data_IF_969028567273
#
_entry.id   IF_969028567273
#
_cell.length_a   1.000
_cell.length_b   1.000
_cell.length_c   1.000
_cell.angle_alpha   90.00
_cell.angle_beta   90.00
_cell.angle_gamma   90.00
#
_symmetry.space_group_name_H-M   'P 1'
#
loop_
_entity.id
_entity.type
_entity.pdbx_description
1 polymer ?
#
# COMPACT_ATOMS: atom_id res chain seq x y z
N UNK A 1 -31.05 -16.50 7.99
CA UNK A 1 -30.86 -16.97 6.08
C UNK A 1 -30.26 -17.97 6.46
N UNK A 2 -29.96 -18.83 4.94
CA UNK A 2 -29.63 -20.14 4.80
C UNK A 2 -27.58 -19.70 4.86
N UNK A 3 -26.70 -20.37 5.01
CA UNK A 3 -25.37 -20.62 4.79
C UNK A 3 -25.26 -20.44 3.17
N UNK A 4 -24.51 -19.44 2.69
CA UNK A 4 -24.06 -19.25 1.10
C UNK A 4 -22.99 -20.58 1.19
N UNK A 5 -23.22 -20.76 -0.48
CA UNK A 5 -22.43 -21.81 -0.69
C UNK A 5 -21.60 -21.65 -1.99
N UNK A 6 -21.86 -20.59 -2.76
CA UNK A 6 -21.69 -19.82 -3.78
C UNK A 6 -21.68 -18.28 -3.60
N UNK A 7 -20.02 -17.73 -2.93
CA UNK A 7 -20.12 -16.42 -2.82
C UNK A 7 -19.76 -15.29 -3.70
N UNK A 8 -19.63 -14.64 -4.87
CA UNK A 8 -19.22 -13.86 -5.67
C UNK A 8 -18.73 -12.39 -4.91
N UNK A 9 -17.39 -12.18 -5.19
CA UNK A 9 -17.13 -10.42 -4.71
C UNK A 9 -16.97 -9.82 -6.23
N UNK A 10 -17.28 -8.68 -6.21
CA UNK A 10 -17.40 -7.75 -7.08
C UNK A 10 -16.24 -6.85 -6.43
N UNK A 11 -15.05 -6.95 -7.34
CA UNK A 11 -14.69 -5.33 -7.09
C UNK A 11 -13.69 -5.47 -8.42
N UNK A 12 -13.72 -4.26 -9.98
CA UNK A 12 -13.53 -4.14 -10.81
C UNK A 12 -12.30 -3.88 -11.16
N UNK A 13 -12.28 -2.96 -10.15
CA UNK A 13 -10.54 -1.76 -10.60
C UNK A 13 -10.90 -0.57 -9.49
N UNK A 14 -9.46 -0.17 -8.91
CA UNK A 14 -7.83 -0.04 -9.83
C UNK A 14 -7.39 -1.10 -8.66
N UNK A 15 -6.10 -1.06 -8.81
CA UNK A 15 -5.72 -1.99 -8.54
C UNK A 15 -5.52 -1.94 -6.92
N UNK A 16 -5.37 -0.50 -6.58
CA UNK A 16 -5.25 0.03 -5.42
C UNK A 16 -6.14 -0.41 -4.34
N UNK A 17 -7.50 -0.29 -4.93
CA UNK A 17 -8.71 -0.82 -4.71
C UNK A 17 -8.95 -2.22 -4.45
N UNK A 18 -8.40 -3.01 -5.38
CA UNK A 18 -8.41 -4.68 -5.47
C UNK A 18 -7.59 -4.77 -4.34
N UNK A 19 -6.80 -4.66 -3.98
CA UNK A 19 -5.92 -4.67 -2.92
C UNK A 19 -6.42 -4.42 -1.54
N UNK A 20 -7.52 -3.13 -1.51
CA UNK A 20 -7.81 -2.71 -0.63
C UNK A 20 -9.19 -3.76 -0.25
N UNK A 21 -9.73 -4.39 -1.18
CA UNK A 21 -10.72 -5.68 -1.03
C UNK A 21 -10.36 -6.77 -0.89
N UNK A 22 -8.96 -7.36 -0.55
CA UNK A 22 -8.32 -8.11 0.21
C UNK A 22 -9.03 -8.74 1.52
N UNK A 23 -8.93 -7.84 2.44
CA UNK A 23 -9.43 -7.93 3.85
C UNK A 23 -11.12 -8.68 3.78
N UNK A 24 -11.68 -8.22 3.12
CA UNK A 24 -13.46 -9.13 2.90
C UNK A 24 -13.43 -10.02 1.59
N UNK A 25 -12.22 -10.49 1.01
CA UNK A 25 -12.09 -11.64 0.50
C UNK A 25 -11.57 -13.15 2.06
N UNK A 26 -10.79 -12.50 2.82
CA UNK A 26 -10.18 -13.14 4.00
C UNK A 26 -11.74 -13.68 4.78
N UNK A 27 -12.23 -12.08 5.38
CA UNK A 27 -13.16 -12.47 6.18
C UNK A 27 -14.32 -12.81 5.45
N UNK A 28 -14.84 -12.95 4.31
CA UNK A 28 -15.25 -14.10 3.93
C UNK A 28 -15.62 -15.62 3.87
N UNK A 29 -13.65 -15.65 3.22
CA UNK A 29 -12.99 -17.41 3.38
C UNK A 29 -13.29 -17.70 4.82
N UNK A 30 -12.79 -17.16 6.08
CA UNK A 30 -13.00 -17.17 7.30
C UNK A 30 -14.57 -17.94 7.70
N UNK A 31 -15.22 -16.90 7.55
CA UNK A 31 -17.06 -16.51 7.93
C UNK A 31 -17.70 -17.95 7.39
N UNK A 32 -16.98 -18.26 5.97
CA UNK A 32 -18.25 -19.59 5.12
C UNK A 32 -16.67 -19.78 4.66
N UNK A 33 -16.42 -21.04 5.61
CA UNK A 33 -14.58 -21.69 4.64
C UNK A 33 -15.68 -22.89 4.00
N UNK A 34 -17.20 -23.90 3.83
CA UNK A 34 -16.88 -24.19 2.98
C UNK A 34 -17.64 -23.77 1.35
N UNK A 35 -18.07 -22.63 1.38
CA UNK A 35 -18.74 -21.60 0.39
C UNK A 35 -17.36 -21.97 -0.59
N UNK A 36 -17.95 -22.01 -2.17
CA UNK A 36 -17.16 -21.22 -3.13
C UNK A 36 -17.25 -20.31 -3.16
N UNK A 37 -15.70 -19.60 -3.63
CA UNK A 37 -15.33 -17.85 -3.97
C UNK A 37 -15.18 -17.66 -5.31
N UNK A 38 -15.85 -16.71 -6.24
CA UNK A 38 -15.41 -16.12 -6.98
C UNK A 38 -14.74 -15.24 -6.97
N UNK A 39 -14.26 -14.33 -7.84
CA UNK A 39 -13.72 -12.71 -7.59
C UNK A 39 -14.07 -11.95 -8.71
N UNK A 40 -15.32 -11.17 -9.22
CA UNK A 40 -15.38 -10.28 -10.52
C UNK A 40 -14.04 -9.26 -10.67
N UNK A 41 -13.26 -9.19 -11.99
CA UNK A 41 -12.32 -8.56 -11.38
C UNK A 41 -11.76 -7.76 -13.14
N UNK A 42 -11.16 -6.93 -13.29
CA UNK A 42 -10.70 -6.80 -14.70
C UNK A 42 -10.03 -8.19 -14.93
N UNK A 43 -9.62 -7.95 -15.99
CA UNK A 43 -8.04 -9.18 -16.77
C UNK A 43 -6.72 -8.82 -16.06
N UNK A 44 -6.72 -7.31 -16.03
CA UNK A 44 -5.15 -6.87 -15.75
C UNK A 44 -4.81 -6.54 -14.43
N UNK A 45 -6.14 -7.16 -13.21
CA UNK A 45 -5.88 -7.38 -11.83
C UNK A 45 -5.79 -9.28 -11.78
N UNK A 46 -6.16 -10.09 -12.73
CA UNK A 46 -7.24 -11.39 -12.53
C UNK A 46 -5.60 -12.02 -11.71
N UNK A 47 -4.46 -12.21 -12.31
CA UNK A 47 -3.19 -12.61 -11.86
C UNK A 47 -3.48 -12.51 -10.20
N UNK A 48 -3.32 -11.02 -9.61
CA UNK A 48 -3.02 -10.93 -8.12
C UNK A 48 -3.72 -11.24 -7.33
N UNK A 49 -5.57 -11.66 -7.97
CA UNK A 49 -6.69 -12.75 -6.79
C UNK A 49 -6.55 -14.11 -7.03
N UNK A 50 -5.76 -14.28 -8.70
CA UNK A 50 -6.09 -16.00 -8.85
C UNK A 50 -5.03 -16.42 -8.01
N UNK A 51 -4.14 -16.19 -7.45
CA UNK A 51 -3.29 -16.89 -6.35
C UNK A 51 -3.35 -16.57 -5.22
N UNK A 52 -4.84 -16.48 -4.97
CA UNK A 52 -5.26 -16.23 -3.64
C UNK A 52 -5.60 -17.70 -2.84
N UNK A 53 -5.44 -18.06 -1.97
CA UNK A 53 -6.11 -19.40 -1.18
C UNK A 53 -7.19 -19.76 -0.93
N UNK A 54 -7.66 -20.67 -1.62
CA UNK A 54 -9.68 -21.03 -1.64
C UNK A 54 -10.19 -20.27 -2.17
N UNK A 55 -9.28 -19.14 -3.23
CA UNK A 55 -10.47 -18.98 -4.05
C UNK A 55 -10.59 -19.94 -5.44
N UNK A 56 -11.93 -19.54 -5.74
CA UNK A 56 -11.89 -21.07 -6.95
C UNK A 56 -12.30 -20.86 -8.24
N UNK A 57 -12.60 -19.54 -8.62
CA UNK A 57 -12.70 -18.84 -9.68
C UNK A 57 -12.87 -17.33 -9.62
N UNK A 58 -11.85 -17.07 -10.80
CA UNK A 58 -11.52 -15.37 -11.49
C UNK A 58 -12.92 -15.54 -12.46
N UNK A 59 -13.40 -13.82 -12.27
CA UNK A 59 -14.32 -13.82 -13.55
C UNK A 59 -13.75 -12.42 -14.28
N UNK A 60 -13.02 -12.82 -15.26
CA UNK A 60 -12.69 -11.57 -16.15
C UNK A 60 -13.14 -10.67 -16.73
N UNK A 61 -13.37 -9.63 -16.36
CA UNK A 61 -14.00 -8.02 -17.25
C UNK A 61 -13.03 -7.35 -18.54
N UNK A 62 -13.19 -7.38 -19.47
CA UNK A 62 -12.21 -7.08 -20.80
C UNK A 62 -12.58 -5.51 -21.16
N UNK A 63 -11.96 -4.51 -20.24
CA UNK A 63 -12.53 -3.47 -21.12
C UNK A 63 -12.67 -2.89 -22.59
N UNK A 64 -11.73 -3.47 -23.10
CA UNK A 64 -11.70 -4.01 -24.50
C UNK A 64 -13.07 -3.91 -25.61
N UNK A 65 -13.65 -5.10 -25.08
CA UNK A 65 -14.62 -6.10 -25.59
C UNK A 65 -15.62 -5.75 -25.81
N UNK A 66 -16.43 -4.44 -25.28
CA UNK A 66 -17.49 -3.52 -25.33
C UNK A 66 -18.96 -4.60 -24.87
N UNK A 67 -19.91 -5.15 -25.42
CA UNK A 67 -21.10 -5.83 -24.93
C UNK A 67 -20.58 -7.09 -25.40
N UNK A 68 -19.69 -7.77 -26.20
CA UNK A 68 -18.99 -9.21 -26.01
C UNK A 68 -18.35 -9.67 -24.95
N UNK A 69 -17.87 -8.31 -24.16
CA UNK A 69 -17.27 -8.39 -22.71
C UNK A 69 -18.27 -8.49 -21.62
N UNK A 70 -19.47 -7.75 -21.85
CA UNK A 70 -20.83 -8.32 -20.83
C UNK A 70 -21.43 -9.74 -20.97
N UNK A 71 -21.48 -10.47 -22.08
CA UNK A 71 -21.91 -11.37 -22.44
C UNK A 71 -20.66 -12.52 -22.16
N UNK A 72 -19.73 -12.45 -22.58
CA UNK A 72 -18.91 -13.52 -22.02
C UNK A 72 -18.61 -13.76 -20.10
N UNK A 73 -18.70 -12.13 -19.79
CA UNK A 73 -18.97 -12.41 -18.14
C UNK A 73 -19.93 -12.73 -17.62
N UNK A 74 -21.20 -12.84 -18.16
CA UNK A 74 -22.73 -13.24 -18.04
C UNK A 74 -22.41 -14.77 -17.59
N UNK A 75 -22.11 -15.38 -19.00
CA UNK A 75 -21.55 -16.74 -19.12
C UNK A 75 -21.09 -17.04 -18.03
N UNK A 76 -19.97 -16.48 -17.51
CA UNK A 76 -19.08 -17.10 -16.19
C UNK A 76 -19.68 -16.83 -15.00
N UNK A 77 -20.29 -16.03 -14.86
CA UNK A 77 -21.70 -16.02 -13.80
C UNK A 77 -22.44 -16.94 -13.92
N UNK A 78 -23.40 -17.07 -15.13
CA UNK A 78 -24.48 -18.07 -15.36
C UNK A 78 -23.52 -19.79 -14.44
N UNK A 79 -22.57 -19.94 -15.14
CA UNK A 79 -21.58 -21.21 -14.74
C UNK A 79 -21.15 -21.13 -13.43
N UNK A 80 -20.79 -20.32 -12.76
CA UNK A 80 -20.48 -20.09 -10.98
C UNK A 80 -22.09 -20.43 -10.31
N UNK A 81 -23.15 -19.11 -10.93
CA UNK A 81 -24.51 -19.18 -10.24
C UNK A 81 -24.36 -18.54 -8.87
N UNK A 82 -23.93 -17.86 -8.50
CA UNK A 82 -23.90 -17.03 -7.16
C UNK A 82 -25.32 -17.16 -6.65
N UNK A 83 -24.84 -17.64 -5.13
CA UNK A 83 -26.31 -17.46 -4.18
C UNK A 83 -26.46 -16.14 -3.62
N UNK A 84 -25.20 -15.89 -3.61
CA UNK A 84 -25.09 -14.50 -3.02
C UNK A 84 -23.85 -13.62 -3.48
N UNK A 85 -24.53 -12.39 -3.81
CA UNK A 85 -22.96 -11.44 -4.71
C UNK A 85 -22.74 -10.35 -3.50
N UNK A 86 -21.57 -10.10 -3.27
CA UNK A 86 -20.85 -8.53 -2.61
C UNK A 86 -20.49 -8.14 -3.47
N UNK A 87 -20.89 -6.66 -3.46
CA UNK A 87 -20.42 -5.71 -4.05
C UNK A 87 -19.44 -4.22 -3.36
N UNK A 88 -18.36 -4.61 -3.42
CA UNK A 88 -17.26 -3.34 -2.77
C UNK A 88 -16.71 -2.54 -3.52
N UNK A 89 -17.45 -2.54 -4.75
CA UNK A 89 -17.26 -0.95 -5.98
C UNK A 89 -18.29 -0.03 -5.89
N UNK A 90 -19.51 -0.18 -5.83
CA UNK A 90 -20.08 0.48 -5.70
C UNK A 90 -20.49 1.50 -6.66
N UNK A 91 -20.73 1.32 -8.46
CA UNK A 91 -20.80 1.63 -8.89
C UNK A 91 -21.87 1.19 -10.34
N UNK A 92 -22.47 2.00 -10.89
CA UNK A 92 -23.30 1.28 -11.85
C UNK A 92 -22.88 0.06 -12.66
N UNK A 93 -21.33 -0.13 -12.72
CA UNK A 93 -20.36 -1.27 -13.67
C UNK A 93 -20.80 -1.82 -12.45
N UNK A 94 -20.70 -2.26 -11.31
CA UNK A 94 -20.80 -3.41 -10.36
C UNK A 94 -21.83 -3.38 -10.28
N UNK A 95 -22.97 -2.21 -9.88
CA UNK A 95 -24.32 -3.05 -10.01
C UNK A 95 -25.11 -3.57 -10.84
N UNK A 96 -24.80 -3.23 -12.57
CA UNK A 96 -24.79 -4.16 -13.67
C UNK A 96 -24.17 -5.63 -13.64
N UNK A 97 -23.21 -5.70 -13.09
CA UNK A 97 -22.09 -7.01 -12.85
C UNK A 97 -22.88 -8.10 -11.68
N UNK A 98 -23.65 -7.29 -10.40
CA UNK A 98 -24.61 -7.92 -9.32
C UNK A 98 -25.72 -8.15 -10.22
N UNK A 99 -26.81 -7.19 -10.74
CA UNK A 99 -27.78 -8.00 -11.76
C UNK A 99 -27.76 -9.12 -12.14
N UNK A 100 -26.74 -8.87 -12.95
CA UNK A 100 -26.32 -10.00 -14.20
C UNK A 100 -26.20 -11.35 -13.38
N UNK A 101 -25.60 -11.35 -12.16
CA UNK A 101 -25.21 -12.78 -11.65
C UNK A 101 -26.32 -13.16 -10.97
N UNK A 102 -27.59 -12.77 -11.36
CA UNK A 102 -28.92 -13.60 -10.98
C UNK A 102 -28.73 -14.42 -9.69
N UNK A 103 -27.74 -13.36 -8.52
CA UNK A 103 -27.70 -13.99 -7.53
C UNK A 103 -29.30 -13.42 -6.02
N UNK A 104 -29.64 -14.54 -5.71
CA UNK A 104 -30.98 -13.55 -4.90
C UNK A 104 -30.86 -12.95 -3.91
N UNK A 105 -29.40 -13.13 -3.17
CA UNK A 105 -28.71 -12.01 -2.15
C UNK A 105 -27.72 -10.71 -2.55
N UNK A 106 -27.98 -9.71 -2.70
CA UNK A 106 -26.86 -9.42 -3.44
C UNK A 106 -26.39 -7.68 -2.12
N UNK A 107 -25.31 -8.13 -1.56
CA UNK A 107 -25.03 -7.11 0.03
C UNK A 107 -23.87 -6.16 -0.81
N UNK A 108 -24.48 -4.90 -0.85
CA UNK A 108 -23.25 -3.62 -0.72
C UNK A 108 -22.71 -2.81 -0.13
N UNK A 109 -21.89 -2.03 -0.36
CA UNK A 109 -21.34 -0.55 0.28
C UNK A 109 -22.83 -0.41 0.72
N UNK A 110 -22.71 0.55 1.69
CA UNK A 110 -23.85 1.85 2.09
C UNK A 110 -24.14 2.82 1.42
N UNK A 111 -24.96 3.07 0.71
CA UNK A 111 -26.00 3.62 -0.62
C UNK A 111 -24.80 5.03 -0.45
N UNK A 112 -24.47 5.76 0.81
CA UNK A 112 -23.61 7.07 0.17
C UNK A 112 -22.23 6.89 0.14
N UNK A 113 -21.85 5.88 0.10
CA UNK A 113 -20.52 5.34 -0.31
C UNK A 113 -20.30 5.19 -1.74
N UNK A 114 -21.42 5.08 -2.47
CA UNK A 114 -21.66 4.66 -3.83
C UNK A 114 -21.29 5.87 -4.58
N UNK A 115 -20.32 5.37 -5.52
CA UNK A 115 -20.35 6.96 -6.62
C UNK A 115 -21.45 7.41 -7.49
N UNK A 116 -22.87 6.45 -7.45
CA UNK A 116 -23.45 6.47 -8.01
C UNK A 116 -24.85 6.01 -7.37
N UNK A 117 -25.39 7.10 -6.76
CA UNK A 117 -26.18 6.50 -5.17
C UNK A 117 -27.19 5.50 -5.82
N UNK A 118 -28.06 5.89 -6.73
CA UNK A 118 -28.71 5.34 -7.22
C UNK A 118 -28.64 4.11 -7.62
N UNK A 119 -27.38 3.43 -8.19
CA UNK A 119 -27.11 2.18 -8.56
C UNK A 119 -26.97 1.18 -7.72
N UNK A 120 -27.04 2.10 -6.05
CA UNK A 120 -27.17 1.23 -4.92
C UNK A 120 -28.48 0.35 -4.83
N UNK A 121 -29.12 0.62 -5.65
CA UNK A 121 -30.52 -0.28 -5.39
C UNK A 121 -30.39 -1.48 -6.34
N UNK A 122 -29.35 -1.53 -7.09
CA UNK A 122 -29.32 -3.15 -7.41
C UNK A 122 -28.78 -4.05 -6.16
N UNK A 123 -28.54 -3.78 -4.73
CA UNK A 123 -28.27 -4.60 -3.84
C UNK A 123 -29.99 -5.19 -3.27
N UNK A 124 -29.84 -5.74 -2.39
CA UNK A 124 -30.73 -6.44 -1.83
C UNK A 124 -30.56 -5.92 -0.20
N UNK A 125 -29.50 -5.79 0.30
CA UNK A 125 -29.04 -5.15 1.51
C UNK A 125 -27.68 -4.54 1.35
N UNK A 126 -27.58 -3.68 2.35
CA UNK A 126 -26.23 -2.70 2.24
C UNK A 126 -25.45 -2.56 3.86
N UNK A 127 -24.55 -2.44 3.80
CA UNK A 127 -23.55 -2.38 4.96
C UNK A 127 -23.93 -1.19 5.59
N UNK A 128 -23.95 -0.98 7.20
CA UNK A 128 -24.08 0.34 7.52
C UNK A 128 -23.31 0.89 7.27
N UNK A 129 -23.07 2.25 7.81
CA UNK A 129 -22.37 3.33 7.59
C UNK A 129 -22.48 4.26 9.15
N UNK A 130 -21.02 4.50 9.32
CA UNK A 130 -21.35 5.78 10.70
C UNK A 130 -22.22 6.97 10.45
N UNK A 131 -22.92 7.48 11.43
CA UNK A 131 -23.39 8.47 11.67
C UNK A 131 -23.14 9.69 10.60
N UNK A 132 -23.83 10.58 9.84
CA UNK A 132 -23.12 11.71 9.20
C UNK A 132 -22.42 12.97 10.35
N UNK A 133 -21.43 13.36 9.65
CA UNK A 133 -20.86 14.50 10.64
C UNK A 133 -19.98 14.01 11.37
N UNK A 134 -19.15 12.87 11.08
CA UNK A 134 -18.10 11.88 11.66
C UNK A 134 -17.08 12.16 10.61
N UNK A 135 -16.14 12.37 10.50
CA UNK A 135 -14.94 12.45 9.81
C UNK A 135 -14.89 10.72 8.45
N UNK A 136 -14.77 11.64 7.20
CA UNK A 136 -14.92 10.68 6.50
C UNK A 136 -14.13 8.94 6.53
N UNK A 137 -14.71 7.77 6.06
CA UNK A 137 -13.64 7.12 6.50
C UNK A 137 -13.02 6.81 5.15
N UNK A 138 -11.71 5.97 5.43
CA UNK A 138 -11.12 5.42 4.08
C UNK A 138 -11.68 4.78 3.51
N UNK A 139 -11.10 4.21 2.08
CA UNK A 139 -11.82 3.25 1.57
C UNK A 139 -11.23 1.55 1.94
N UNK A 140 -10.14 1.32 2.71
CA UNK A 140 -10.59 0.31 3.31
C UNK A 140 -11.38 0.07 4.23
N UNK A 141 -11.78 1.20 4.90
CA UNK A 141 -12.74 1.38 6.55
C UNK A 141 -13.98 0.86 6.10
N UNK A 142 -14.19 1.56 4.51
CA UNK A 142 -15.87 1.35 3.85
C UNK A 142 -15.41 -0.58 3.61
N UNK A 143 -14.70 -1.07 3.21
CA UNK A 143 -14.51 -2.28 2.93
C UNK A 143 -14.67 -3.45 4.03
N UNK A 144 -14.20 -2.70 5.11
CA UNK A 144 -13.78 -3.59 6.50
C UNK A 144 -15.16 -3.75 6.97
N UNK A 145 -15.67 -2.08 6.96
CA UNK A 145 -17.71 -2.31 7.36
C UNK A 145 -18.75 -2.81 6.42
N UNK A 146 -18.37 -3.50 5.34
CA UNK A 146 -19.12 -4.10 4.45
C UNK A 146 -18.50 -5.95 5.17
N UNK A 147 -17.24 -5.84 5.11
CA UNK A 147 -16.98 -7.36 5.61
C UNK A 147 -17.55 -7.67 6.76
N UNK A 148 -17.24 -6.79 8.00
CA UNK A 148 -18.15 -7.39 9.55
C UNK A 148 -19.85 -7.40 9.18
N UNK A 149 -20.20 -6.79 8.15
CA UNK A 149 -21.34 -6.53 7.63
C UNK A 149 -21.96 -8.36 7.27
N UNK A 150 -20.89 -8.70 6.22
CA UNK A 150 -20.94 -9.94 5.67
C UNK A 150 -20.74 -11.14 6.52
N UNK A 151 -19.59 -10.96 7.44
CA UNK A 151 -19.47 -12.23 8.24
C UNK A 151 -20.49 -12.11 9.31
N UNK A 152 -21.19 -11.21 9.87
CA UNK A 152 -22.69 -11.75 10.68
C UNK A 152 -21.92 -11.80 12.13
N UNK A 153 -22.71 -12.55 12.72
CA UNK A 153 -22.26 -13.09 14.23
C UNK A 153 -21.18 -13.72 14.13
N UNK A 154 -20.28 -13.79 13.08
CA UNK A 154 -19.15 -14.74 12.98
C UNK A 154 -18.11 -13.77 13.45
N UNK A 155 -18.16 -12.34 12.80
CA UNK A 155 -17.34 -11.21 13.12
C UNK A 155 -16.17 -11.27 12.20
N UNK A 156 -15.85 -9.89 11.98
CA UNK A 156 -14.10 -9.85 11.83
C UNK A 156 -13.52 -10.90 12.87
N UNK A 157 -12.11 -11.44 12.76
CA UNK A 157 -10.81 -11.72 13.62
C UNK A 157 -10.80 -10.00 14.23
N UNK A 158 -10.21 -10.21 15.25
CA UNK A 158 -10.11 -8.90 16.05
C UNK A 158 -8.52 -8.81 15.31
N UNK A 159 -8.23 -6.91 15.45
CA UNK A 159 -6.79 -6.67 13.76
C UNK A 159 -6.15 -7.57 15.11
N UNK A 160 -4.94 -7.75 13.96
CA UNK A 160 -4.99 -7.22 12.19
C UNK A 160 -5.75 -8.14 11.74
N UNK A 161 -6.41 -7.48 10.95
CA UNK A 161 -6.88 -8.51 9.69
C UNK A 161 -6.05 -8.47 8.64
N UNK A 162 -5.96 -10.11 8.25
CA UNK A 162 -5.36 -10.54 6.94
C UNK A 162 -5.42 -9.42 5.79
N UNK A 163 -5.01 -8.56 5.39
CA UNK A 163 -4.20 -8.15 3.73
C UNK A 163 -3.34 -8.40 2.87
N UNK A 164 -2.90 -9.48 3.37
CA UNK A 164 -2.11 -9.94 1.87
C UNK A 164 -2.79 -10.79 0.67
N UNK A 165 -1.76 -10.87 -0.34
CA UNK A 165 -2.11 -11.27 -1.35
C UNK A 165 -2.10 -12.97 -1.25
N UNK A 166 -1.68 -13.54 -0.68
CA UNK A 166 -1.68 -15.00 -0.40
C UNK A 166 -0.41 -15.02 -1.10
N UNK A 167 0.90 -15.17 -0.75
CA UNK A 167 1.94 -15.31 -1.77
C UNK A 167 2.22 -17.00 -1.39
N UNK A 168 2.19 -17.82 -2.44
CA UNK A 168 2.61 -18.68 -2.71
C UNK A 168 4.67 -19.17 -2.17
N UNK A 169 4.73 -19.94 -0.88
CA UNK A 169 6.33 -20.57 -0.86
C UNK A 169 7.61 -19.73 -2.09
N UNK A 170 7.02 -20.09 -3.41
CA UNK A 170 7.77 -20.26 -4.32
C UNK A 170 8.05 -18.57 -4.85
N UNK A 171 6.60 -17.87 -4.72
CA UNK A 171 6.55 -16.08 -5.08
C UNK A 171 7.60 -16.00 -4.31
N UNK A 172 7.46 -15.80 -2.97
CA UNK A 172 8.14 -15.30 -1.73
C UNK A 172 9.55 -15.62 -2.02
N UNK A 173 10.18 -17.12 -2.60
CA UNK A 173 11.78 -17.30 -2.62
C UNK A 173 11.91 -16.55 -4.10
N UNK A 174 11.16 -16.46 -5.00
CA UNK A 174 11.21 -15.95 -6.15
C UNK A 174 11.44 -14.14 -6.33
N UNK A 175 10.77 -13.65 -5.03
CA UNK A 175 10.82 -12.58 -5.00
C UNK A 175 11.81 -12.33 -4.31
N UNK A 176 12.61 -13.12 -3.49
CA UNK A 176 13.95 -13.12 -2.51
C UNK A 176 15.06 -13.11 -3.49
N UNK A 177 14.59 -13.90 -4.57
CA UNK A 177 15.97 -14.05 -5.40
C UNK A 177 16.10 -12.79 -6.51
N UNK A 178 15.09 -12.37 -6.76
CA UNK A 178 14.80 -10.75 -7.99
C UNK A 178 15.19 -9.83 -6.86
N UNK A 179 14.86 -9.46 -5.51
CA UNK A 179 15.91 -8.39 -4.93
C UNK A 179 17.07 -8.55 -4.72
N UNK A 180 17.63 -9.95 -4.33
CA UNK A 180 19.46 -9.71 -4.31
C UNK A 180 20.13 -9.66 -5.55
N UNK A 181 19.30 -10.72 -6.81
CA UNK A 181 19.64 -10.20 -8.06
C UNK A 181 20.19 -8.64 -8.63
N UNK A 182 18.44 -8.07 -8.01
CA UNK A 182 18.71 -6.32 -8.31
C UNK A 182 19.59 -5.62 -7.37
N UNK A 183 19.78 -5.90 -6.09
CA UNK A 183 20.45 -5.44 -5.42
C UNK A 183 22.07 -5.62 -5.14
N UNK A 184 23.00 -6.48 -6.60
CA UNK A 184 24.17 -7.01 -6.45
C UNK A 184 24.45 -6.24 -7.82
N UNK A 185 23.69 -5.37 -8.76
CA UNK A 185 24.29 -4.66 -9.59
C UNK A 185 25.23 -3.89 -8.83
N UNK A 186 26.63 -2.88 -9.17
CA UNK A 186 27.31 -2.41 -8.58
C UNK A 186 26.61 -1.04 -7.47
N UNK A 187 26.73 -1.46 -6.76
CA UNK A 187 26.66 0.14 -6.06
C UNK A 187 28.27 -0.08 -4.82
N UNK A 188 29.00 1.42 -5.00
CA UNK A 188 30.53 1.51 -4.14
C UNK A 188 30.78 0.70 -3.42
N UNK A 189 32.05 0.21 -3.43
CA UNK A 189 33.21 -0.33 -2.25
C UNK A 189 32.80 0.30 -1.38
N UNK A 190 32.12 -0.85 -0.32
CA UNK A 190 32.24 -0.93 0.90
C UNK A 190 33.46 -0.30 1.71
N UNK A 191 33.23 1.05 2.63
CA UNK A 191 34.67 1.55 3.71
C UNK A 191 35.50 0.43 4.19
N UNK A 192 36.98 0.29 3.35
CA UNK A 192 37.87 -0.16 4.17
C UNK A 192 37.90 -0.09 5.58
N UNK A 193 36.87 -0.55 6.39
CA UNK A 193 37.55 -0.52 8.16
C UNK A 193 36.65 -1.05 8.70
N UNK A 194 36.80 -2.72 9.49
CA UNK A 194 36.49 -3.87 10.10
C UNK A 194 35.24 -3.22 10.99
N UNK A 195 33.90 -3.02 10.67
CA UNK A 195 33.01 -3.74 11.43
C UNK A 195 32.04 -4.82 9.96
N UNK A 196 31.46 -5.99 10.84
CA UNK A 196 30.37 -6.64 9.97
C UNK A 196 29.07 -5.91 10.08
N UNK A 197 28.55 -5.04 9.73
CA UNK A 197 27.74 -3.62 9.81
C UNK A 197 26.48 -4.82 8.97
N UNK A 198 25.58 -4.84 9.48
CA UNK A 198 24.39 -5.58 9.13
C UNK A 198 23.76 -4.62 7.55
N UNK A 199 23.42 -5.46 6.84
CA UNK A 199 23.83 -4.64 5.40
C UNK A 199 22.82 -3.34 5.57
N UNK A 200 22.93 -2.60 5.13
CA UNK A 200 22.38 -1.30 5.24
C UNK A 200 20.70 -2.07 4.66
N UNK A 201 18.77 -1.58 4.99
CA UNK A 201 17.80 -2.14 4.97
C UNK A 201 17.72 -1.19 3.15
N UNK A 202 17.17 -1.75 2.33
CA UNK A 202 17.46 -1.28 1.09
C UNK A 202 16.40 -0.32 0.71
N UNK A 203 16.28 0.63 -0.19
CA UNK A 203 14.95 1.33 -0.88
C UNK A 203 14.79 1.07 -1.61
N UNK A 204 13.90 0.45 -1.96
CA UNK A 204 12.76 0.35 -2.98
C UNK A 204 12.08 1.63 -3.93
N UNK A 205 12.38 2.23 -5.11
CA UNK A 205 11.74 3.37 -5.86
C UNK A 205 10.70 2.77 -6.87
N UNK A 206 9.52 3.38 -6.33
CA UNK A 206 8.58 2.78 -7.63
C UNK A 206 8.48 3.79 -9.04
N UNK A 207 8.87 4.50 -9.77
CA UNK A 207 8.35 5.02 -11.18
C UNK A 207 7.31 5.45 -10.65
N UNK A 208 6.78 6.54 -11.53
CA UNK A 208 5.49 6.78 -11.64
C UNK A 208 5.60 7.72 -13.56
N UNK A 209 4.59 6.47 -13.89
CA UNK A 209 3.87 6.91 -15.34
C UNK A 209 3.63 8.36 -15.57
N UNK A 210 4.51 9.22 -16.25
CA UNK A 210 3.79 11.08 -17.31
C UNK A 210 2.64 11.06 -17.19
N UNK A 211 2.26 12.29 -16.93
CA UNK A 211 0.65 12.59 -17.48
C UNK A 211 -0.09 12.58 -16.23
N UNK A 212 -0.17 11.49 -15.16
CA UNK A 212 -1.20 11.41 -14.08
C UNK A 212 -1.14 12.69 -13.28
N UNK A 213 -1.57 13.66 -12.78
CA UNK A 213 -1.56 14.48 -11.82
C UNK A 213 -0.76 14.09 -10.51
N UNK A 214 -0.99 13.17 -10.13
CA UNK A 214 -0.14 11.95 -8.57
C UNK A 214 1.03 11.76 -9.37
N UNK A 215 1.69 11.85 -10.04
CA UNK A 215 3.25 11.16 -10.71
C UNK A 215 3.98 12.03 -10.63
N UNK A 216 5.00 11.50 -9.48
CA UNK A 216 6.22 12.42 -9.39
C UNK A 216 7.27 12.67 -10.48
N UNK A 217 7.54 13.52 -10.93
CA UNK A 217 8.49 13.44 -12.04
C UNK A 217 9.58 12.61 -12.41
N UNK A 218 9.98 12.54 -13.77
CA UNK A 218 11.24 11.81 -13.77
C UNK A 218 12.41 11.71 -13.27
N UNK A 219 12.63 12.95 -13.68
CA UNK A 219 13.61 13.85 -13.37
C UNK A 219 14.21 14.33 -11.83
N UNK A 220 12.76 13.83 -10.82
CA UNK A 220 12.80 14.08 -9.55
C UNK A 220 13.49 12.78 -9.20
N UNK A 221 13.17 11.81 -9.68
CA UNK A 221 13.43 10.13 -9.49
C UNK A 221 15.18 10.24 -9.92
N UNK A 222 15.59 10.42 -10.75
CA UNK A 222 17.14 10.39 -11.41
C UNK A 222 17.76 11.28 -10.31
N UNK A 223 17.12 12.60 -9.91
CA UNK A 223 18.13 13.30 -9.03
C UNK A 223 17.84 12.73 -7.45
N UNK A 224 16.43 11.65 -7.15
CA UNK A 224 16.67 10.89 -6.00
C UNK A 224 17.86 9.42 -6.03
N UNK A 225 17.95 8.98 -7.34
CA UNK A 225 18.62 8.19 -7.26
C UNK A 225 20.10 8.81 -6.89
N UNK A 226 20.47 9.29 -7.61
CA UNK A 226 21.98 10.25 -7.48
C UNK A 226 22.06 10.61 -6.16
N UNK A 227 21.90 11.05 -5.16
CA UNK A 227 21.53 11.38 -3.87
C UNK A 227 21.30 9.82 -3.45
N UNK A 228 21.02 8.91 -3.62
CA UNK A 228 20.47 7.87 -2.83
C UNK A 228 21.95 6.30 -2.62
N UNK A 229 22.15 6.37 -3.89
CA UNK A 229 22.44 5.54 -4.60
C UNK A 229 24.27 5.36 -3.98
N UNK A 230 24.94 6.08 -4.03
CA UNK A 230 26.25 6.05 -3.30
C UNK A 230 26.15 6.18 -1.46
N UNK A 231 24.58 5.64 -0.90
CA UNK A 231 24.85 5.87 0.47
C UNK A 231 23.96 4.48 1.23
N UNK A 232 23.13 3.84 0.14
CA UNK A 232 21.99 2.85 0.65
C UNK A 232 21.76 1.85 -0.70
N UNK A 233 21.90 0.63 -0.47
CA UNK A 233 21.12 -0.31 -1.52
C UNK A 233 20.06 0.00 -2.13
N UNK A 234 19.93 0.31 -3.19
CA UNK A 234 18.49 1.14 -4.45
C UNK A 234 17.90 0.07 -5.05
N UNK A 235 17.04 0.02 -5.45
CA UNK A 235 16.21 -0.77 -6.12
C UNK A 235 15.38 0.03 -6.55
N UNK A 236 15.12 0.00 -8.31
CA UNK A 236 13.88 0.73 -9.17
C UNK A 236 13.28 0.21 -9.42
N UNK A 237 12.12 0.42 -9.17
CA UNK A 237 10.93 -0.65 -10.10
C UNK A 237 9.91 -0.29 -11.06
N UNK A 238 9.92 -0.79 -12.35
CA UNK A 238 9.16 0.27 -12.90
C UNK A 238 8.42 -1.06 -13.41
N UNK A 239 6.79 -0.64 -13.65
CA UNK A 239 5.60 -1.52 -14.62
C UNK A 239 6.20 -1.01 -16.21
N UNK A 240 5.04 -1.98 -17.08
CA UNK A 240 5.30 -1.79 -18.36
C UNK A 240 4.35 -0.65 -19.13
N UNK A 241 3.92 0.10 -17.67
CA UNK A 241 3.49 1.99 -18.21
C UNK A 241 4.60 2.70 -18.03
N UNK A 242 5.34 2.24 -17.04
CA UNK A 242 6.64 3.39 -16.59
C UNK A 242 7.35 2.94 -17.50
N UNK A 243 7.83 2.23 -18.73
CA UNK A 243 9.25 1.92 -19.49
C UNK A 243 10.23 3.57 -19.84
N UNK A 244 9.16 3.86 -20.42
CA UNK A 244 9.47 5.63 -20.73
C UNK A 244 10.39 5.83 -19.42
N UNK A 245 9.88 6.22 -18.15
CA UNK A 245 10.43 6.50 -17.01
C UNK A 245 11.86 5.76 -16.73
N UNK A 246 11.52 4.18 -16.88
CA UNK A 246 12.54 3.56 -16.51
C UNK A 246 14.22 3.77 -17.50
N UNK A 247 13.58 4.13 -18.61
CA UNK A 247 14.89 4.14 -19.82
C UNK A 247 15.64 5.17 -19.78
N UNK A 248 15.04 6.55 -18.84
CA UNK A 248 15.46 7.54 -18.04
C UNK A 248 16.77 7.52 -17.45
N UNK A 249 16.56 6.28 -16.78
CA UNK A 249 17.61 5.97 -15.67
C UNK A 249 18.40 5.03 -16.57
N UNK A 250 18.87 4.56 -17.58
CA UNK A 250 19.37 3.41 -18.13
C UNK A 250 21.44 3.84 -17.74
N UNK A 251 21.38 5.24 -18.56
CA UNK A 251 22.60 5.85 -18.38
C UNK A 251 22.68 6.05 -16.95
N UNK A 252 22.22 5.31 -15.99
CA UNK A 252 22.62 5.85 -14.60
C UNK A 252 23.45 4.39 -14.20
N UNK A 253 24.48 4.22 -12.77
CA UNK A 253 25.19 2.77 -12.70
C UNK A 253 24.13 2.26 -11.35
N UNK A 254 22.27 2.33 -11.87
CA UNK A 254 21.80 1.48 -11.03
C UNK A 254 20.76 0.39 -11.32
N UNK A 255 20.67 -0.20 -10.58
CA UNK A 255 19.58 -1.38 -11.02
C UNK A 255 18.46 -0.68 -11.15
N UNK A 256 17.55 -1.41 -12.32
CA UNK A 256 16.12 -0.70 -12.75
C UNK A 256 15.66 -2.15 -13.10
N UNK A 257 14.84 -2.59 -12.53
CA UNK A 257 14.16 -3.75 -12.57
C UNK A 257 12.70 -3.81 -13.22
N UNK A 258 12.64 -4.28 -14.33
CA UNK A 258 11.05 -4.18 -15.16
C UNK A 258 10.32 -5.47 -14.14
N UNK A 259 9.63 -5.32 -13.67
CA UNK A 259 8.68 -6.12 -13.24
C UNK A 259 7.47 -6.64 -14.34
N UNK A 260 7.32 -7.95 -14.46
CA UNK A 260 6.54 -8.60 -15.49
C UNK A 260 4.95 -8.95 -14.98
N UNK A 261 4.83 -8.87 -13.74
CA UNK A 261 3.17 -8.60 -12.80
C UNK A 261 3.39 -8.37 -11.39
N UNK A 262 1.85 -8.02 -11.17
CA UNK A 262 1.82 -7.88 -9.81
C UNK A 262 2.14 -9.02 -8.68
N UNK A 263 2.11 -9.95 -9.06
CA UNK A 263 2.78 -11.04 -8.02
C UNK A 263 4.03 -11.10 -8.00
N UNK A 264 4.86 -10.98 -9.32
CA UNK A 264 6.01 -11.03 -8.82
C UNK A 264 6.56 -9.72 -8.33
N UNK A 265 5.78 -8.64 -8.78
CA UNK A 265 6.05 -7.05 -7.38
C UNK A 265 5.84 -7.75 -6.36
N UNK A 266 5.12 -8.31 -5.93
CA UNK A 266 4.32 -8.44 -4.75
C UNK A 266 5.17 -8.94 -4.02
N UNK A 267 6.09 -10.49 -3.98
CA UNK A 267 6.74 -11.05 -4.03
C UNK A 267 8.05 -10.42 -3.49
N UNK A 268 8.45 -9.27 -4.69
CA UNK A 268 9.88 -8.51 -4.38
C UNK A 268 9.47 -7.60 -3.12
N UNK A 269 8.19 -6.85 -3.19
CA UNK A 269 8.19 -6.36 -2.04
C UNK A 269 7.87 -6.75 -0.37
N UNK A 270 7.13 -7.87 -0.98
CA UNK A 270 7.65 -9.07 0.62
C UNK A 270 8.91 -9.17 0.80
N UNK A 271 9.79 -9.65 0.46
CA UNK A 271 11.56 -9.99 0.16
C UNK A 271 12.08 -8.87 1.25
N UNK A 272 11.67 -7.78 0.50
CA UNK A 272 11.85 -5.97 0.67
C UNK A 272 11.82 -5.90 2.54
N UNK A 273 10.60 -6.19 2.38
CA UNK A 273 9.66 -6.03 4.10
C UNK A 273 10.46 -6.89 5.05
N UNK A 274 10.98 -8.50 4.47
CA UNK A 274 11.67 -9.25 5.50
C UNK A 274 12.96 -8.81 5.59
N UNK A 275 13.49 -7.82 5.02
CA UNK A 275 14.96 -7.41 5.21
C UNK A 275 15.08 -5.88 5.87
N UNK A 276 13.88 -5.57 6.58
CA UNK A 276 13.83 -3.80 6.47
C UNK A 276 13.49 -3.09 5.98
N UNK A 277 13.53 -3.12 4.70
CA UNK A 277 13.30 -2.42 3.74
C UNK A 277 12.21 -1.13 3.56
N UNK A 278 12.25 -0.89 2.62
CA UNK A 278 11.69 1.33 2.33
C UNK A 278 10.81 0.83 0.60
N UNK A 279 9.67 0.90 0.74
CA UNK A 279 9.32 1.77 -0.56
C UNK A 279 8.73 3.36 -0.34
N UNK A 280 9.36 4.13 -1.93
CA UNK A 280 9.12 5.35 -1.69
C UNK A 280 8.34 4.84 -3.61
N UNK A 281 6.80 5.73 -3.59
CA UNK A 281 6.05 5.46 -4.22
C UNK A 281 4.70 6.64 -4.35
N UNK A 282 4.54 7.30 -5.17
CA UNK A 282 3.14 7.85 -5.23
C UNK A 282 2.26 7.46 -4.97
N UNK A 283 0.76 7.57 -4.83
CA UNK A 283 -0.11 7.34 -4.95
C UNK A 283 -1.11 6.64 -5.72
N UNK A 284 -0.52 5.12 -5.58
CA UNK A 284 -0.75 4.37 -6.95
C UNK A 284 -1.01 2.76 -6.09
N UNK A 285 -1.41 1.88 -7.16
CA UNK A 285 -1.37 0.47 -6.84
C UNK A 285 -0.32 -0.02 -5.79
N UNK A 286 1.34 -0.06 -6.42
CA UNK A 286 2.69 -0.56 -5.81
C UNK A 286 2.31 0.09 -4.29
N UNK A 287 2.35 1.26 -4.05
CA UNK A 287 2.07 1.92 -2.29
C UNK A 287 1.21 0.84 -1.81
N UNK A 288 -0.14 0.48 -2.05
CA UNK A 288 -1.14 -0.70 -1.61
C UNK A 288 -0.31 -1.97 -1.51
N UNK A 289 0.19 -2.30 -2.44
CA UNK A 289 0.90 -3.68 -2.70
C UNK A 289 1.54 -3.53 -1.61
N UNK A 290 2.73 -3.06 -1.51
CA UNK A 290 3.53 -2.61 -0.27
C UNK A 290 3.07 -2.90 1.14
N UNK A 291 1.93 -1.74 0.99
CA UNK A 291 1.93 -2.21 2.26
C UNK A 291 0.85 -3.29 2.71
N UNK A 292 0.34 -3.75 1.32
CA UNK A 292 -0.68 -5.05 2.19
C UNK A 292 0.13 -6.31 2.46
N UNK A 293 1.87 -6.38 2.09
CA UNK A 293 2.65 -7.26 2.11
C UNK A 293 3.78 -6.09 4.04
N UNK A 294 3.59 -5.91 4.93
CA UNK A 294 3.96 -4.99 5.17
C UNK A 294 5.46 -3.77 5.67
N UNK A 295 5.30 -3.98 4.36
CA UNK A 295 6.63 -3.12 3.71
C UNK A 295 6.51 -1.90 4.05
N UNK A 296 7.15 -0.75 4.71
CA UNK A 296 7.21 0.23 4.94
C UNK A 296 7.17 1.16 3.80
N UNK A 297 6.14 2.14 3.49
CA UNK A 297 5.84 3.10 2.52
C UNK A 297 6.36 4.91 2.92
N UNK A 298 7.18 5.31 2.14
CA UNK A 298 7.08 6.77 1.98
C UNK A 298 6.19 6.98 0.77
N UNK A 299 5.06 7.60 1.30
CA UNK A 299 4.31 7.85 -0.11
C UNK A 299 4.44 9.25 -0.58
N UNK A 300 4.69 9.91 -1.75
CA UNK A 300 5.07 10.92 -2.49
C UNK A 300 3.27 10.98 -2.81
N UNK A 301 2.62 12.05 -1.79
CA UNK A 301 1.13 12.48 -1.72
C UNK A 301 0.97 13.77 -2.67
N UNK A 302 0.65 13.64 -3.69
CA UNK A 302 -0.14 14.82 -4.76
C UNK A 302 -1.04 15.66 -3.72
N UNK A 303 -2.21 15.77 -5.16
CA UNK A 303 -3.51 15.99 -4.94
C UNK A 303 -4.68 15.19 -3.76
N UNK A 304 -4.39 13.98 -4.13
CA UNK A 304 -5.38 12.78 -3.21
C UNK A 304 -4.97 13.33 -1.69
N UNK A 305 -6.06 12.74 -1.02
CA UNK A 305 -6.21 13.03 0.70
C UNK A 305 -5.40 11.51 0.66
N UNK A 306 -4.06 11.69 1.25
CA UNK A 306 -3.51 10.21 1.65
C UNK A 306 -4.27 9.75 2.60
N UNK A 307 -4.81 10.33 3.45
CA UNK A 307 -6.22 9.77 4.82
C UNK A 307 -7.04 9.11 4.52
N UNK A 308 -7.55 9.63 3.18
CA UNK A 308 -8.91 8.58 2.51
C UNK A 308 -8.37 7.45 1.55
N UNK A 309 -7.39 7.69 0.92
CA UNK A 309 -7.10 6.60 -0.13
C UNK A 309 -5.95 6.02 -0.17
N UNK A 310 -4.86 6.44 0.87
CA UNK A 310 -3.53 6.09 1.20
C UNK A 310 -2.95 4.51 1.66
N UNK A 311 -1.95 4.19 1.57
CA UNK A 311 -1.68 2.93 2.18
C UNK A 311 -1.85 3.00 3.89
N UNK A 312 -2.42 1.96 4.18
CA UNK A 312 -2.80 1.45 5.47
C UNK A 312 -2.03 0.88 6.16
N UNK A 313 -2.07 0.62 7.45
CA UNK A 313 -2.66 1.79 8.29
C UNK A 313 -2.05 3.23 8.08
N UNK A 314 -3.17 4.15 8.46
CA UNK A 314 -2.85 5.50 8.38
C UNK A 314 -1.85 5.98 9.21
N UNK A 315 -0.49 6.68 8.78
CA UNK A 315 -0.08 7.98 9.96
C UNK A 315 -0.56 8.13 10.92
N UNK A 316 -0.45 8.23 12.22
CA UNK A 316 -1.14 7.98 13.73
C UNK A 316 -2.42 9.45 13.31
N UNK A 317 -3.19 8.60 13.22
CA UNK A 317 -4.98 9.33 13.38
C UNK A 317 -5.35 8.33 14.60
N UNK A 318 -6.30 9.08 15.04
CA UNK A 318 -6.80 8.52 16.75
C UNK A 318 -7.59 6.83 15.84
N UNK A 319 -7.32 6.73 14.98
CA UNK A 319 -8.37 5.08 14.82
C UNK A 319 -7.23 4.37 14.25
N UNK A 320 -6.07 3.94 14.05
CA UNK A 320 -4.82 3.19 13.59
C UNK A 320 -3.96 2.78 14.78
N UNK A 321 -3.33 2.05 14.84
CA UNK A 321 -2.15 1.40 15.48
C UNK A 321 -0.86 2.50 14.87
N UNK A 322 0.11 2.52 15.38
CA UNK A 322 1.43 3.29 14.93
C UNK A 322 1.64 2.86 13.71
N UNK A 323 1.90 3.72 12.64
CA UNK A 323 1.56 3.23 11.33
C UNK A 323 3.30 3.55 10.92
N UNK A 324 3.75 2.27 10.14
CA UNK A 324 5.00 2.76 9.85
C UNK A 324 4.80 3.32 8.33
N UNK A 325 4.00 4.13 7.75
CA UNK A 325 3.81 4.86 6.56
C UNK A 325 4.05 5.90 6.99
N UNK A 326 5.19 6.46 5.76
CA UNK A 326 4.94 7.92 5.91
C UNK A 326 4.03 8.78 4.52
N UNK A 327 4.13 9.69 5.07
CA UNK A 327 3.40 10.46 3.95
C UNK A 327 3.96 11.84 3.96
N UNK A 328 4.58 12.02 2.62
CA UNK A 328 5.16 13.18 1.74
C UNK A 328 4.47 14.23 1.44
N UNK A 329 4.24 15.25 1.26
CA UNK A 329 3.06 16.31 0.51
C UNK A 329 3.50 17.79 0.96
N UNK A 330 3.74 18.67 -0.42
CA UNK A 330 4.00 19.54 -0.33
C UNK A 330 2.86 20.56 0.45
N UNK A 331 3.14 21.42 1.59
CA UNK A 331 2.28 21.89 2.61
C UNK A 331 1.64 23.35 1.69
N UNK A 332 0.70 23.55 2.59
CA UNK A 332 -0.31 24.62 2.11
C UNK A 332 -0.52 25.11 1.12
N UNK A 333 -1.08 24.01 -0.12
CA UNK A 333 -1.93 24.00 -0.61
C UNK A 333 -3.23 24.44 -0.82
N UNK A 334 -4.08 25.35 -1.63
CA UNK A 334 -5.04 26.36 -1.62
C UNK A 334 -6.19 25.17 -2.52
N UNK A 335 -5.51 24.28 -3.07
CA UNK A 335 -6.09 23.37 -4.00
C UNK A 335 -5.94 21.68 -3.83
N UNK A 336 -5.07 21.57 -2.28
CA UNK A 336 -4.68 20.39 -2.07
C UNK A 336 -5.49 20.22 -0.25
N UNK A 337 -6.48 19.49 -0.63
CA UNK A 337 -6.58 17.46 -1.40
C UNK A 337 -7.44 18.22 -2.41
N UNK A 338 -7.44 17.66 -3.85
CA UNK A 338 -8.11 17.60 -5.10
C UNK A 338 -8.10 16.28 -5.41
N UNK A 339 -9.52 16.37 -6.40
CA UNK A 339 -9.99 14.87 -6.46
C UNK A 339 -9.91 15.15 -8.58
N UNK A 340 -9.21 16.29 -8.73
CA UNK A 340 -8.67 15.99 -10.29
C UNK A 340 -8.10 15.14 -11.41
N UNK A 341 -8.64 14.63 -12.06
CA UNK A 341 -8.17 13.61 -12.97
C UNK A 341 -7.33 14.45 -14.11
N UNK A 342 -7.28 15.61 -13.60
CA UNK A 342 -6.23 16.81 -14.76
C UNK A 342 -6.04 18.17 -14.11
N UNK A 343 -4.73 18.85 -13.98
CA UNK A 343 -4.26 19.55 -13.17
C UNK A 343 -4.63 21.13 -14.47
N UNK A 344 -5.17 22.04 -13.31
CA UNK A 344 -5.58 22.97 -14.42
C UNK A 344 -4.28 24.32 -13.81
N UNK A 345 -3.80 23.98 -13.00
CA UNK A 345 -2.77 24.88 -12.80
C UNK A 345 -1.83 25.21 -13.85
N UNK A 346 -1.21 26.62 -14.05
CA UNK A 346 -0.81 26.86 -15.26
C UNK A 346 0.64 26.27 -15.42
N UNK A 347 1.23 25.87 -14.23
CA UNK A 347 2.32 25.02 -13.58
C UNK A 347 2.85 23.71 -13.82
N UNK A 348 1.49 23.11 -14.27
CA UNK A 348 1.29 21.70 -13.88
C UNK A 348 1.04 21.51 -12.45
N UNK A 349 1.09 19.67 -12.34
CA UNK A 349 0.77 19.80 -10.53
C UNK A 349 1.94 19.84 -9.52
N UNK A 350 2.01 21.33 -8.99
CA UNK A 350 2.89 21.81 -8.09
C UNK A 350 2.81 20.66 -6.88
N UNK A 351 1.62 20.33 -6.80
CA UNK A 351 2.01 19.46 -5.31
C UNK A 351 2.77 18.49 -5.67
N UNK A 352 3.29 17.82 -6.61
CA UNK A 352 4.23 16.67 -7.47
C UNK A 352 5.62 17.84 -7.49
N UNK A 353 5.24 18.44 -8.30
CA UNK A 353 6.81 18.92 -8.87
C UNK A 353 7.85 19.91 -7.66
N UNK A 354 7.17 20.28 -6.57
CA UNK A 354 7.88 21.41 -6.32
C UNK A 354 8.42 19.67 -4.39
N UNK A 355 7.99 19.19 -4.28
CA UNK A 355 7.87 17.50 -3.35
C UNK A 355 9.58 17.52 -3.89
N UNK A 356 10.81 17.80 -3.19
CA UNK A 356 11.75 17.85 -3.99
C UNK A 356 12.57 16.46 -4.11
N UNK A 357 13.87 15.86 -4.47
CA UNK A 357 14.23 14.75 -4.08
C UNK A 357 14.89 14.88 -2.97
N UNK A 358 15.66 16.05 -2.94
CA UNK A 358 16.29 16.47 -0.62
C UNK A 358 14.85 16.57 0.08
N UNK A 359 13.58 17.16 0.04
CA UNK A 359 12.92 16.57 0.67
C UNK A 359 12.74 15.30 1.19
N UNK A 360 12.74 14.23 0.30
CA UNK A 360 12.74 12.77 0.42
C UNK A 360 13.67 12.10 0.94
N UNK A 361 15.02 12.96 0.97
CA UNK A 361 16.58 12.36 1.50
C UNK A 361 15.90 12.58 2.86
N UNK A 362 15.74 13.97 3.32
CA UNK A 362 15.56 14.17 4.82
C UNK A 362 14.83 13.88 5.75
N UNK A 363 13.43 13.10 4.73
CA UNK A 363 12.59 12.14 5.25
C UNK A 363 13.11 11.09 5.91
N UNK A 364 13.24 10.51 4.61
CA UNK A 364 14.12 8.97 4.37
C UNK A 364 15.68 8.94 5.60
N UNK A 365 15.95 10.07 6.03
CA UNK A 365 17.22 9.69 7.06
C UNK A 365 16.05 9.89 8.60
N UNK A 366 15.25 10.74 8.81
CA UNK A 366 14.54 10.47 10.08
C UNK A 366 14.30 9.14 10.67
N UNK A 367 14.41 8.86 11.87
CA UNK A 367 14.24 7.90 12.67
C UNK A 367 13.00 7.69 12.15
N UNK A 368 12.48 6.58 12.14
CA UNK A 368 11.05 5.86 11.90
C UNK A 368 10.38 6.15 13.58
N UNK A 369 9.35 6.45 13.11
CA UNK A 369 8.28 6.82 14.45
C UNK A 369 8.18 5.80 15.65
N UNK A 370 8.33 4.88 15.29
CA UNK A 370 8.45 3.48 16.20
C UNK A 370 9.57 3.72 17.32
N UNK A 371 10.23 3.67 16.58
CA UNK A 371 11.65 3.66 16.96
C UNK A 371 12.03 4.63 17.92
N UNK A 372 11.67 6.24 17.66
CA UNK A 372 11.69 7.06 18.89
C UNK A 372 10.74 6.86 20.02
N UNK A 373 10.25 6.09 19.93
CA UNK A 373 9.33 5.39 21.14
C UNK A 373 10.14 4.75 22.17
N UNK A 374 10.46 3.71 21.37
CA UNK A 374 11.34 2.94 22.40
C UNK A 374 13.20 2.89 22.52
N UNK A 375 13.37 4.45 21.96
CA UNK A 375 14.48 4.61 22.43
C UNK A 375 14.44 6.08 23.34
N UNK A 376 12.99 6.07 23.30
CA UNK A 376 12.53 7.21 24.47
C UNK A 376 12.51 6.51 25.72
N UNK A 377 12.14 5.31 25.78
CA UNK A 377 11.42 4.54 26.66
C UNK A 377 13.09 3.92 27.37
N UNK A 378 14.01 3.28 26.20
CA UNK A 378 15.40 2.78 27.14
C UNK A 378 15.89 4.12 27.13
N UNK A 379 15.96 5.32 27.37
CA UNK A 379 16.61 6.38 28.23
C UNK A 379 15.79 6.89 29.08
N UNK A 380 14.43 6.57 29.52
CA UNK A 380 14.18 7.10 31.19
C UNK A 380 14.07 5.86 31.70
N UNK A 381 14.30 4.34 31.22
CA UNK A 381 14.77 3.32 31.58
C UNK A 381 16.53 3.03 32.10
N UNK A 382 17.00 3.60 31.22
CA UNK A 382 18.52 4.17 31.77
C UNK A 382 19.32 5.39 32.40
N UNK A 383 17.96 6.04 32.49
CA UNK A 383 17.76 6.91 33.33
C UNK A 383 17.52 6.43 34.91
N UNK A 384 16.26 5.57 35.06
CA UNK A 384 15.77 5.13 36.38
C UNK A 384 16.60 3.76 36.89
N UNK A 385 17.83 3.07 35.93
CA UNK A 385 18.24 2.50 36.34
C UNK A 385 20.26 3.31 36.71
N UNK A 386 20.05 3.85 36.80
CA UNK A 386 21.48 4.77 37.41
C UNK A 386 22.92 4.01 36.95
N UNK A 387 23.20 4.47 35.49
CA UNK A 387 24.10 3.59 35.33
C UNK A 387 24.81 5.32 34.39
N UNK A 388 24.70 5.87 34.89
CA UNK A 388 25.99 7.06 34.36
C UNK A 388 27.40 7.09 34.62
N UNK A 389 27.57 6.92 33.37
CA UNK A 389 28.74 6.68 32.70
C UNK A 389 29.62 8.10 33.14
N UNK A 390 30.07 8.42 34.20
CA UNK A 390 30.98 9.53 34.45
C UNK A 390 31.87 10.19 33.33
N UNK A 391 32.13 10.95 32.82
CA UNK A 391 33.37 11.39 32.06
C UNK A 391 34.34 12.11 33.19
N UNK A 392 35.53 11.51 32.65
CA UNK A 392 37.01 11.89 33.40
C UNK A 392 37.63 13.06 33.82
N UNK A 393 38.01 13.36 34.85
CA UNK A 393 39.35 13.74 35.52
C UNK A 393 38.12 15.19 35.54
N UNK A 394 38.37 15.12 36.94
CA UNK A 394 38.37 16.41 37.87
C UNK A 394 39.61 16.86 38.66
N UNK A 395 40.02 17.80 38.01
CA UNK A 395 41.20 17.97 38.84
C UNK A 395 40.74 19.09 39.94
N UNK A 396 41.11 19.01 40.81
CA UNK A 396 40.99 19.70 42.11
C UNK A 396 42.07 21.12 42.04
N UNK A 397 41.60 22.32 42.03
CA UNK A 397 42.57 23.51 42.14
C UNK A 397 43.35 23.59 43.78
N UNK A 398 44.56 23.59 43.61
CA UNK A 398 45.44 23.99 45.01
C UNK A 398 44.93 25.74 45.70
N UNK A 399 45.06 25.69 46.63
CA UNK A 399 45.11 26.80 47.42
C UNK A 399 45.85 26.32 48.56
N UNK A 400 47.21 27.15 48.55
CA UNK A 400 48.62 27.50 49.41
C UNK A 400 49.04 28.97 49.62
N UNK A 401 48.88 29.39 50.35
CA UNK A 401 49.61 30.77 51.15
C UNK A 401 48.65 31.37 52.20
N UNK A 402 49.63 31.99 53.56
CA UNK A 402 50.97 31.25 53.40
C UNK A 402 50.65 31.23 55.74
N UNK A 403 51.83 30.82 56.03
CA UNK A 403 52.31 30.47 57.64
C UNK A 403 52.30 31.71 58.54
N UNK A 404 51.99 31.93 59.44
CA UNK A 404 52.05 32.66 60.45
C UNK A 404 51.86 32.00 61.70
N UNK A 405 53.06 31.99 62.57
CA UNK A 405 53.62 31.12 63.75
C UNK A 405 54.28 30.01 63.89
#
# INVERSE_FOLDING_TARGET
MPTPRRILLIRLSHLGDVIQALPLFHALRAAYPEAALAWAVQEEFADLVGGLPGLERVITFSRKGGLGAWAAMGAELAAFAPDWTVDAQGNTKSALTALCSGAPRRTGLARRHWREGFAAGSSTDLAPAPQPGRAPLHGLERVLLLARHCAGAAGLPQAPFRRDPGLAPRELADGRRALSAGLASPTPSAPESGTPAGAAAPILLHLSRAGDPRSWPAEHFADLVDLLAPHLPLLVLAGPAEEAEAAALEDRDIPVMRQAGQRQLAGILAAAAAVGGRLVAGDSGPAHLAAAVDLPVTLLAGPQDAGLTGPWPLPASNRAPASHHRVLRRGDLHCSPCRSRTCTAARGPICMTELTPATVVEDLLRPAPGEARERAQDRDQDRESGLETRPPFARTPSTAAPQAG
#
